data_IF_353972480303
#
_entry.id   IF_353972480303
#
_cell.length_a   1.000
_cell.length_b   1.000
_cell.length_c   1.000
_cell.angle_alpha   90.00
_cell.angle_beta   90.00
_cell.angle_gamma   90.00
#
_symmetry.space_group_name_H-M   'P 1'
#
loop_
_entity.id
_entity.type
_entity.pdbx_description
1 polymer ?
#
# COMPACT_ATOMS: atom_id res chain seq x y z
N UNK A 1 -2.92 0.02 -2.60
CA UNK A 1 -3.57 -1.21 -2.89
C UNK A 1 -4.98 -0.49 -3.82
N UNK A 2 -5.77 -1.10 -3.91
CA UNK A 2 -6.92 -1.02 -5.24
C UNK A 2 -8.33 -0.17 -4.54
N UNK A 3 -8.99 -1.40 -4.04
CA UNK A 3 -10.15 -1.77 -3.44
C UNK A 3 -10.40 -2.66 -3.05
N UNK A 4 -11.13 -2.85 -1.93
CA UNK A 4 -11.49 -4.13 -1.07
C UNK A 4 -12.31 -5.02 -2.22
N UNK A 5 -11.57 -6.30 -2.05
CA UNK A 5 -12.46 -7.30 -3.29
C UNK A 5 -13.62 -7.79 -2.24
N UNK A 6 -14.35 -8.16 -3.68
CA UNK A 6 -16.08 -9.04 -3.07
C UNK A 6 -16.14 -9.88 -2.62
N UNK A 7 -17.20 -9.74 -1.32
CA UNK A 7 -17.13 -11.01 -0.48
C UNK A 7 -18.69 -11.45 -0.37
N UNK A 8 -19.84 -12.59 -0.38
CA UNK A 8 -20.90 -13.09 0.17
C UNK A 8 -21.26 -12.81 1.81
N UNK A 9 -20.31 -13.02 2.19
CA UNK A 9 -20.13 -13.23 3.68
C UNK A 9 -20.16 -11.55 4.48
N UNK A 10 -19.85 -10.78 3.68
CA UNK A 10 -19.15 -9.91 4.91
C UNK A 10 -20.43 -8.29 4.10
N UNK A 11 -21.36 -8.06 4.82
CA UNK A 11 -22.25 -6.86 4.74
C UNK A 11 -21.45 -5.77 4.28
N UNK A 12 -20.66 -5.56 3.37
CA UNK A 12 -20.05 -4.29 3.09
C UNK A 12 -18.90 -3.60 4.16
N UNK A 13 -18.41 -3.94 5.08
CA UNK A 13 -17.04 -3.32 5.74
C UNK A 13 -16.27 -4.44 5.61
N UNK A 14 -14.88 -4.10 4.99
CA UNK A 14 -13.99 -4.83 4.61
C UNK A 14 -12.71 -4.01 4.75
N UNK A 15 -12.03 -4.11 5.82
CA UNK A 15 -10.72 -2.98 6.00
C UNK A 15 -9.88 -4.03 5.23
N UNK A 16 -8.71 -3.13 4.56
CA UNK A 16 -7.85 -3.78 3.82
C UNK A 16 -6.70 -4.41 5.42
N UNK A 17 -6.70 -5.86 4.90
CA UNK A 17 -5.61 -5.93 6.31
C UNK A 17 -4.81 -6.79 5.78
N UNK A 18 -3.60 -7.28 6.43
CA UNK A 18 -2.49 -7.66 6.32
C UNK A 18 -2.50 -8.87 6.63
N UNK A 19 -3.93 -9.60 7.55
CA UNK A 19 -3.89 -10.78 7.86
C UNK A 19 -5.30 -11.27 6.75
N UNK A 20 -5.79 -10.96 6.10
CA UNK A 20 -7.11 -11.82 5.38
C UNK A 20 -6.40 -12.96 4.54
N UNK A 21 -7.21 -14.00 4.74
CA UNK A 21 -6.98 -15.28 3.85
C UNK A 21 -6.31 -14.99 2.64
N UNK A 22 -5.93 -14.08 2.07
CA UNK A 22 -6.08 -13.93 0.67
C UNK A 22 -4.55 -14.09 0.33
N UNK A 23 -4.12 -14.63 -1.04
CA UNK A 23 -2.96 -14.77 -1.57
C UNK A 23 -2.24 -12.83 -1.75
N UNK A 24 -2.92 -12.41 -2.17
CA UNK A 24 -2.27 -11.03 -2.04
C UNK A 24 -2.11 -10.44 -0.75
N UNK A 25 -2.61 -10.62 0.57
CA UNK A 25 -1.86 -10.60 1.62
C UNK A 25 -0.93 -11.41 2.11
N UNK A 26 -0.90 -12.64 1.69
CA UNK A 26 0.41 -13.47 1.91
C UNK A 26 1.62 -12.62 1.02
N UNK A 27 1.31 -12.52 -0.34
CA UNK A 27 2.61 -12.21 -0.81
C UNK A 27 2.96 -10.40 -0.31
N UNK A 28 1.77 -9.75 0.13
CA UNK A 28 2.57 -8.81 1.05
C UNK A 28 3.09 -8.91 2.40
N UNK A 29 2.80 -9.91 3.42
CA UNK A 29 3.52 -10.67 4.53
C UNK A 29 4.76 -10.69 4.33
N UNK A 30 4.77 -11.83 3.08
CA UNK A 30 6.54 -12.32 3.10
C UNK A 30 7.27 -10.82 2.67
N UNK A 31 7.02 -9.81 2.07
CA UNK A 31 7.63 -8.78 1.13
C UNK A 31 7.74 -7.74 2.75
N UNK A 32 6.95 -7.43 3.67
CA UNK A 32 7.42 -7.00 4.98
C UNK A 32 7.92 -7.86 5.59
N UNK A 33 7.74 -9.14 5.76
CA UNK A 33 8.73 -9.72 6.56
C UNK A 33 10.44 -9.67 6.06
N UNK A 34 10.43 -10.21 4.82
CA UNK A 34 11.38 -10.41 4.21
C UNK A 34 12.95 -8.77 4.32
N UNK A 35 11.72 -7.81 4.49
CA UNK A 35 12.41 -6.43 4.72
C UNK A 35 12.26 -6.06 6.35
N UNK A 36 11.82 -6.92 7.30
CA UNK A 36 12.25 -6.70 8.61
C UNK A 36 11.06 -5.09 9.15
N UNK A 37 10.01 -4.81 8.28
CA UNK A 37 9.09 -4.08 8.68
C UNK A 37 8.18 -5.13 9.76
N UNK A 38 7.57 -4.03 10.90
CA UNK A 38 7.33 -4.90 11.61
C UNK A 38 5.49 -4.17 11.01
N UNK A 39 4.33 -5.29 11.56
CA UNK A 39 3.02 -4.82 11.81
C UNK A 39 2.42 -3.82 12.32
N UNK A 40 3.42 -3.38 13.32
CA UNK A 40 2.70 -1.80 13.71
C UNK A 40 3.28 -0.55 13.24
N UNK A 41 4.47 -0.88 12.48
CA UNK A 41 4.82 0.48 11.94
C UNK A 41 3.99 0.56 10.29
N UNK A 42 3.08 0.22 10.52
CA UNK A 42 2.48 0.01 8.50
C UNK A 42 0.86 0.47 8.81
N UNK A 43 0.21 0.93 7.87
CA UNK A 43 -0.80 1.71 7.66
C UNK A 43 -1.28 1.27 6.22
N UNK A 44 -2.20 0.21 6.14
CA UNK A 44 -2.61 -0.27 4.58
C UNK A 44 -3.70 0.44 4.57
N UNK A 45 -3.84 0.97 2.55
CA UNK A 45 -4.42 2.17 2.57
C UNK A 45 -5.10 1.25 0.69
N UNK A 46 -6.52 1.68 0.79
CA UNK A 46 -6.89 1.58 -0.80
C UNK A 46 -7.27 3.03 -1.49
N UNK A 47 -6.32 2.64 -2.68
CA UNK A 47 -6.58 4.22 -3.15
C UNK A 47 -8.47 4.57 -3.55
N UNK A 48 -9.23 3.43 -3.49
CA UNK A 48 -10.40 4.03 -3.39
C UNK A 48 -10.90 2.24 -2.10
N UNK A 49 -11.47 3.52 -1.00
CA UNK A 49 -11.42 2.67 -0.05
C UNK A 49 -13.08 2.46 0.47
N UNK A 50 -13.57 2.47 -0.21
CA UNK A 50 -15.09 1.95 -0.18
C UNK A 50 -15.45 0.70 -0.94
N UNK A 51 -16.59 -0.15 -0.56
CA UNK A 51 -16.76 -1.29 -1.45
C UNK A 51 -18.01 -1.05 -2.92
N UNK A 52 -17.37 -1.39 -3.68
CA UNK A 52 -17.56 -1.10 -5.00
C UNK A 52 -18.83 -2.17 -5.07
N UNK A 53 -19.82 -1.91 -6.31
CA UNK A 53 -21.23 -2.53 -6.22
C UNK A 53 -21.19 -3.74 -7.71
N UNK A 54 -19.91 -3.74 -8.28
CA UNK A 54 -19.40 -3.73 -9.54
C UNK A 54 -17.77 -3.85 -9.10
N UNK A 55 -17.55 -4.95 -10.05
CA UNK A 55 -15.87 -5.53 -10.49
C UNK A 55 -15.59 -5.15 -11.85
N UNK A 56 -16.05 -4.21 -12.65
CA UNK A 56 -15.73 -3.26 -13.64
C UNK A 56 -14.67 -2.56 -12.93
N UNK A 57 -13.56 -2.00 -13.81
CA UNK A 57 -12.67 -1.21 -13.83
C UNK A 57 -12.90 0.20 -12.51
N UNK A 58 -11.57 -0.07 -12.24
CA UNK A 58 -11.88 1.68 -11.48
C UNK A 58 -11.91 2.72 -11.95
N UNK A 59 -12.62 3.56 -12.50
CA UNK A 59 -13.13 4.72 -13.56
C UNK A 59 -11.98 6.09 -12.58
N UNK A 60 -11.87 6.72 -13.40
CA UNK A 60 -11.12 7.75 -13.25
C UNK A 60 -11.29 8.83 -12.13
N UNK A 61 -12.76 8.90 -11.82
CA UNK A 61 -13.89 9.64 -10.74
C UNK A 61 -13.43 9.16 -9.87
N UNK A 62 -14.01 7.64 -9.59
CA UNK A 62 -13.82 6.78 -7.66
C UNK A 62 -12.29 7.60 -7.75
N UNK A 63 -11.15 6.80 -8.53
CA UNK A 63 -9.65 6.94 -8.24
C UNK A 63 -9.60 8.50 -7.51
N UNK A 64 -10.16 9.71 -8.15
CA UNK A 64 -9.54 10.73 -8.14
C UNK A 64 -10.57 10.98 -6.31
N UNK A 65 -11.33 10.64 -6.31
CA UNK A 65 -12.14 10.77 -5.41
C UNK A 65 -11.91 10.05 -3.71
N UNK A 66 -11.11 8.95 -4.49
CA UNK A 66 -10.33 7.86 -3.17
C UNK A 66 -9.05 8.53 -2.45
N UNK A 67 -8.38 9.10 -3.92
CA UNK A 67 -6.84 9.66 -3.29
C UNK A 67 -7.18 11.08 -2.28
N UNK A 68 -8.44 12.01 -2.90
CA UNK A 68 -8.50 12.74 -2.04
C UNK A 68 -9.11 12.61 -0.78
N UNK A 69 -9.52 11.41 -0.41
CA UNK A 69 -9.74 10.59 0.70
C UNK A 69 -8.25 10.90 1.77
N UNK A 70 -7.89 10.29 1.03
CA UNK A 70 -6.02 10.00 1.52
C UNK A 70 -5.64 11.19 2.21
N UNK A 71 -5.77 12.31 1.87
CA UNK A 71 -4.69 13.48 2.19
C UNK A 71 -5.74 13.98 3.01
N UNK A 72 -7.39 13.47 3.67
CA UNK A 72 -7.58 13.71 4.62
C UNK A 72 -7.15 12.68 6.17
N UNK A 73 -6.13 11.99 5.48
CA UNK A 73 -5.64 10.75 6.41
C UNK A 73 -4.29 11.00 6.84
N UNK A 74 -3.76 11.79 5.67
CA UNK A 74 -2.07 12.15 5.78
C UNK A 74 -1.79 13.14 7.43
N UNK A 75 -3.13 13.71 7.73
CA UNK A 75 -2.52 14.75 8.97
C UNK A 75 -2.62 13.88 10.23
N UNK A 76 -3.46 12.76 10.17
CA UNK A 76 -3.29 11.77 11.23
C UNK A 76 -2.30 10.87 11.27
N UNK A 77 -1.30 11.20 10.47
CA UNK A 77 -0.20 9.56 9.97
C UNK A 77 1.42 10.70 10.52
N UNK A 78 1.41 11.80 11.58
CA UNK A 78 2.32 11.85 11.64
C UNK A 78 3.82 11.62 11.84
N UNK A 79 3.82 10.21 12.00
CA UNK A 79 5.14 9.06 11.50
C UNK A 79 5.48 8.92 10.17
N UNK A 80 4.39 9.06 9.78
CA UNK A 80 4.30 8.79 8.18
C UNK A 80 5.47 8.97 7.77
N UNK A 81 6.61 8.21 6.54
CA UNK A 81 7.66 8.97 6.02
C UNK A 81 7.88 7.99 4.68
N UNK A 82 7.48 6.97 4.65
CA UNK A 82 7.34 6.09 3.35
C UNK A 82 5.83 5.82 2.70
N UNK A 83 5.71 5.78 1.79
CA UNK A 83 4.36 5.37 1.13
C UNK A 83 4.84 4.56 -0.19
N UNK A 84 4.80 3.37 0.18
CA UNK A 84 4.64 2.07 -1.29
C UNK A 84 3.10 1.93 -1.94
N UNK A 85 3.49 2.52 -3.33
CA UNK A 85 1.99 2.07 -3.91
C UNK A 85 2.28 1.10 -4.79
N UNK A 86 1.43 -0.17 -4.58
CA UNK A 86 1.63 -1.12 -5.22
C UNK A 86 0.44 -1.09 -6.37
N UNK A 87 0.75 -1.07 -7.78
CA UNK A 87 0.20 -0.75 -8.80
C UNK A 87 -0.21 0.14 -9.20
N UNK A 88 -1.04 0.28 -10.91
CA UNK A 88 -1.28 1.36 -11.91
C UNK A 88 -2.50 2.45 -11.01
N UNK A 89 -2.94 1.43 -10.22
CA UNK A 89 -4.24 2.51 -9.62
C UNK A 89 -3.88 3.14 -8.12
N UNK A 90 -3.11 3.04 -7.37
CA UNK A 90 -2.44 2.92 -6.01
C UNK A 90 -1.16 4.24 -6.73
N UNK A 91 -0.50 3.75 -7.75
CA UNK A 91 -0.03 4.84 -8.12
C UNK A 91 -0.30 6.32 -8.83
N UNK A 92 -1.73 6.51 -8.84
CA UNK A 92 -2.60 8.10 -8.92
C UNK A 92 -2.23 8.91 -7.79
N UNK A 93 -1.46 8.15 -6.74
CA UNK A 93 -1.83 8.77 -5.56
C UNK A 93 -0.44 9.87 -5.47
N UNK A 94 0.80 9.32 -6.26
CA UNK A 94 2.06 10.18 -6.04
C UNK A 94 2.03 11.24 -5.69
N UNK A 95 1.63 12.35 -6.75
CA UNK A 95 1.41 13.67 -6.47
C UNK A 95 1.26 14.41 -4.84
N UNK A 96 -0.16 13.36 -4.54
CA UNK A 96 -0.88 14.15 -3.42
C UNK A 96 0.44 13.82 -2.20
N UNK A 97 1.18 12.70 -2.47
CA UNK A 97 1.90 12.19 -1.01
C UNK A 97 3.61 12.84 -1.11
N UNK A 98 3.72 12.96 -2.35
CA UNK A 98 4.82 14.36 -2.49
C UNK A 98 4.72 15.61 -2.13
N UNK A 99 3.76 15.75 -2.26
CA UNK A 99 3.51 17.14 -1.95
C UNK A 99 3.36 17.53 -0.75
N UNK A 100 2.64 16.33 0.26
CA UNK A 100 3.02 16.71 1.76
C UNK A 100 4.31 15.72 1.93
N UNK A 101 5.57 15.99 1.58
CA UNK A 101 6.93 15.77 1.74
C UNK A 101 6.69 13.91 1.96
N UNK A 102 5.86 12.89 1.28
CA UNK A 102 6.73 11.77 1.74
C UNK A 102 7.05 11.18 0.57
N UNK A 103 8.40 10.05 1.00
CA UNK A 103 8.88 9.31 -0.01
C UNK A 103 8.21 8.83 -0.52
N UNK A 104 8.08 8.76 -1.75
CA UNK A 104 7.18 7.35 -2.38
C UNK A 104 7.66 6.16 -3.37
N UNK A 105 7.39 5.19 -2.87
CA UNK A 105 8.21 3.80 -4.33
C UNK A 105 7.37 3.15 -4.78
N UNK A 106 7.34 3.17 -6.15
CA UNK A 106 6.67 2.59 -7.16
C UNK A 106 6.52 0.90 -6.88
N UNK A 107 5.78 0.30 -6.48
CA UNK A 107 5.97 -1.29 -6.96
C UNK A 107 4.94 -2.25 -7.54
N UNK A 108 5.32 -3.15 -8.25
CA UNK A 108 3.76 -4.27 -8.92
C UNK A 108 2.88 -4.50 -8.05
N UNK A 109 1.54 -4.67 -8.22
CA UNK A 109 0.64 -5.06 -7.22
C UNK A 109 1.03 -6.48 -6.56
N UNK A 110 0.69 -6.60 -5.16
CA UNK A 110 1.05 -8.38 -4.92
C UNK A 110 0.25 -9.40 -5.47
N UNK A 111 -0.97 -9.04 -5.97
CA UNK A 111 -1.83 -10.45 -6.81
C UNK A 111 -1.13 -11.21 -6.85
N UNK A 112 -1.42 -12.44 -6.28
CA UNK A 112 -1.13 -13.93 -7.12
C UNK A 112 -0.40 -14.02 -8.34
N UNK A 113 -1.82 -13.31 -9.17
CA UNK A 113 -1.89 -13.69 -10.74
C UNK A 113 -0.88 -12.69 -11.62
N UNK A 114 -0.26 -11.90 -10.78
CA UNK A 114 0.98 -11.25 -11.13
C UNK A 114 2.35 -11.69 -10.43
N UNK A 115 2.21 -11.67 -9.03
CA UNK A 115 3.81 -11.50 -8.39
C UNK A 115 3.94 -13.29 -8.13
N UNK A 116 3.12 -14.64 -8.41
CA UNK A 116 3.45 -15.66 -8.00
C UNK A 116 4.00 -16.03 -9.65
N UNK A 117 3.32 -15.31 -11.03
CA UNK A 117 3.90 -16.00 -12.22
C UNK A 117 4.91 -14.94 -12.98
N UNK A 118 5.34 -14.31 -12.10
CA UNK A 118 6.50 -13.89 -12.93
C UNK A 118 7.60 -13.72 -11.32
N UNK A 119 9.03 -14.11 -11.62
CA UNK A 119 9.95 -13.89 -10.91
C UNK A 119 10.56 -12.21 -10.61
N UNK A 120 10.47 -11.66 -11.66
CA UNK A 120 10.66 -10.29 -12.06
C UNK A 120 10.15 -9.05 -11.01
N UNK A 121 8.77 -9.85 -10.79
CA UNK A 121 7.70 -8.66 -10.82
C UNK A 121 7.71 -8.73 -9.19
N UNK A 122 8.20 -10.09 -8.41
CA UNK A 122 8.50 -10.35 -7.26
C UNK A 122 9.71 -9.84 -6.49
N UNK A 123 10.60 -10.15 -7.70
CA UNK A 123 11.96 -9.23 -6.97
C UNK A 123 11.73 -7.84 -6.65
N UNK A 124 11.16 -7.19 -7.45
CA UNK A 124 10.49 -5.72 -7.71
C UNK A 124 9.95 -5.44 -6.68
N UNK A 125 9.18 -6.17 -6.17
CA UNK A 125 7.88 -6.22 -4.83
C UNK A 125 9.01 -6.27 -3.88
N UNK A 126 9.73 -6.62 -3.66
CA UNK A 126 10.63 -7.11 -2.24
C UNK A 126 11.35 -5.90 -2.66
N UNK A 127 12.43 -6.27 -3.39
CA UNK A 127 13.38 -4.35 -3.49
C UNK A 127 12.94 -3.31 -3.24
N UNK A 128 11.13 -2.89 -3.63
CA UNK A 128 10.39 -1.71 -3.10
C UNK A 128 10.79 -2.02 -1.91
N UNK A 129 9.84 -3.01 -0.70
CA UNK A 129 9.83 -2.95 0.55
C UNK A 129 11.21 -2.64 1.40
N UNK A 130 12.33 -3.45 0.53
CA UNK A 130 13.62 -3.26 1.08
C UNK A 130 14.16 -1.48 1.09
N UNK A 131 14.07 -1.09 -0.06
CA UNK A 131 14.11 0.20 0.32
C UNK A 131 13.15 1.66 1.21
N UNK A 132 12.01 0.73 1.44
CA UNK A 132 10.99 1.59 2.27
C UNK A 132 11.72 0.61 3.76
N UNK A 133 12.28 0.18 3.92
CA UNK A 133 12.88 -0.56 5.00
C UNK A 133 14.53 0.46 5.73
N UNK A 134 15.04 0.58 4.54
CA UNK A 134 16.18 1.49 4.47
C UNK A 134 15.72 3.34 5.13
N UNK A 135 14.59 3.73 4.83
CA UNK A 135 14.57 4.93 5.06
C UNK A 135 13.85 4.92 6.16
N UNK A 136 13.13 3.88 7.34
CA UNK A 136 12.99 4.14 8.18
C UNK A 136 14.07 3.80 9.10
N UNK A 137 15.45 3.28 9.02
CA UNK A 137 16.47 3.20 9.28
C UNK A 137 17.22 4.06 9.49
N UNK A 138 17.21 5.06 8.84
CA UNK A 138 18.33 6.27 8.68
C UNK A 138 17.59 7.49 9.43
N UNK A 139 16.35 7.44 9.56
CA UNK A 139 15.69 8.92 10.58
C UNK A 139 15.82 7.69 11.98
N UNK A 140 15.84 6.78 12.57
CA UNK A 140 16.20 6.56 13.97
C UNK A 140 17.79 7.20 14.38
N UNK A 141 18.46 6.45 13.34
CA UNK A 141 20.08 7.16 13.35
C UNK A 141 20.14 8.50 13.23
N UNK A 142 19.37 9.38 12.75
CA UNK A 142 19.20 10.97 12.91
C UNK A 142 18.63 11.91 13.78
N UNK A 143 18.09 11.15 14.60
CA UNK A 143 17.33 11.70 15.95
C UNK A 143 18.24 11.32 17.11
N UNK A 144 19.20 9.55 17.13
CA UNK A 144 20.08 9.32 18.15
C UNK A 144 21.41 10.82 18.31
N UNK A 145 21.33 11.36 17.21
CA UNK A 145 22.48 11.98 17.13
C UNK A 145 22.52 14.06 17.15
N UNK A 146 20.82 13.83 17.44
CA UNK A 146 20.58 15.46 17.93
C UNK A 146 20.11 15.63 19.05
#
# INVERSE_FOLDING_TARGET
METPGPSPVERGQRFVSIDNPTGTAKNLRKALTGAGISRRDIVLWNTVPWVRATRSSIVASERREGIKGLAGLLPLLPNLRVAVLAGAVASGAEDVLVDAGIEVILCPHPSPTLINTSRTLRDRLHAAFEAAAANLDQSETAIEIS
#
